data_IF_024727268108
#
_entry.id   IF_024727268108
#
_cell.length_a   1.000
_cell.length_b   1.000
_cell.length_c   1.000
_cell.angle_alpha   90.00
_cell.angle_beta   90.00
_cell.angle_gamma   90.00
#
_symmetry.space_group_name_H-M   'P 1'
#
loop_
_entity.id
_entity.type
_entity.pdbx_description
1 polymer ?
#
# COMPACT_ATOMS: atom_id res chain seq x y z
N UNK A 1 -10.24 62.43 -44.52
CA UNK A 1 -11.18 61.68 -43.98
C UNK A 1 -10.21 60.23 -43.25
N UNK A 2 -10.22 60.48 -42.14
CA UNK A 2 -9.47 59.43 -41.41
C UNK A 2 -10.09 58.02 -40.90
N UNK A 3 -10.18 56.58 -41.77
CA UNK A 3 -10.57 55.69 -41.18
C UNK A 3 -9.68 54.86 -39.96
N UNK A 4 -10.71 54.81 -38.68
CA UNK A 4 -10.46 54.61 -37.47
C UNK A 4 -10.44 53.18 -38.01
N UNK A 5 -9.19 51.75 -37.73
CA UNK A 5 -9.67 50.88 -37.77
C UNK A 5 -9.97 49.88 -36.13
N UNK A 6 -10.82 49.65 -35.97
CA UNK A 6 -11.35 49.57 -34.26
C UNK A 6 -11.22 47.73 -34.11
N UNK A 7 -10.22 47.20 -33.50
CA UNK A 7 -9.01 46.19 -32.97
C UNK A 7 -10.34 45.42 -32.12
N UNK A 8 -11.16 44.39 -32.72
CA UNK A 8 -11.82 43.74 -31.74
C UNK A 8 -11.55 42.17 -31.25
N UNK A 9 -10.40 42.74 -29.78
CA UNK A 9 -9.77 41.12 -29.29
C UNK A 9 -11.07 40.43 -28.76
N UNK A 10 -11.05 39.35 -29.44
CA UNK A 10 -11.84 38.14 -28.88
C UNK A 10 -11.07 37.07 -27.90
N UNK A 11 -11.62 37.80 -26.54
CA UNK A 11 -10.67 36.98 -25.47
C UNK A 11 -11.56 35.25 -25.76
N UNK A 12 -10.35 34.30 -26.27
CA UNK A 12 -10.64 32.97 -26.31
C UNK A 12 -10.41 32.86 -24.54
N UNK A 13 -11.83 32.95 -23.75
CA UNK A 13 -11.76 31.58 -22.64
C UNK A 13 -11.73 30.26 -23.00
N UNK A 14 -10.52 29.67 -23.12
CA UNK A 14 -10.34 28.22 -22.78
C UNK A 14 -10.66 27.66 -21.72
N UNK A 15 -12.17 26.83 -22.05
CA UNK A 15 -12.46 26.08 -20.90
C UNK A 15 -11.66 24.79 -21.05
N UNK A 16 -10.48 24.70 -20.22
CA UNK A 16 -9.85 23.54 -20.02
C UNK A 16 -10.69 22.67 -19.60
N UNK A 17 -10.97 21.53 -19.59
CA UNK A 17 -11.74 20.71 -18.93
C UNK A 17 -11.22 20.58 -17.29
N UNK A 18 -12.21 20.81 -16.60
CA UNK A 18 -11.64 20.90 -15.39
C UNK A 18 -11.61 19.24 -15.15
N UNK A 19 -10.29 18.72 -14.95
CA UNK A 19 -10.06 17.32 -14.71
C UNK A 19 -10.30 17.18 -13.30
N UNK A 20 -11.54 16.95 -13.21
CA UNK A 20 -12.33 16.55 -12.06
C UNK A 20 -11.90 14.86 -11.94
N UNK A 21 -10.39 14.76 -10.80
CA UNK A 21 -9.80 13.58 -10.88
C UNK A 21 -11.27 12.57 -9.96
N UNK A 22 -12.30 12.46 -10.87
CA UNK A 22 -13.48 11.49 -9.91
C UNK A 22 -13.01 10.67 -8.63
N UNK A 23 -13.19 10.98 -7.58
CA UNK A 23 -12.95 10.40 -6.52
C UNK A 23 -13.88 9.23 -6.40
N UNK A 24 -13.63 8.11 -7.19
CA UNK A 24 -14.41 6.78 -7.04
C UNK A 24 -13.97 6.60 -5.77
N UNK A 25 -14.48 6.46 -4.74
CA UNK A 25 -14.23 5.91 -3.77
C UNK A 25 -15.01 5.34 -3.82
N UNK A 26 -13.84 3.46 -4.47
CA UNK A 26 -14.08 2.40 -4.57
C UNK A 26 -13.11 1.78 -3.00
N UNK A 27 -14.54 2.00 -1.83
CA UNK A 27 -14.40 1.52 -0.70
C UNK A 27 -14.02 0.07 -0.92
N UNK A 28 -14.19 -0.85 -2.01
CA UNK A 28 -14.24 -1.71 -2.34
C UNK A 28 -12.94 -2.93 -2.19
N UNK A 29 -13.12 -3.63 -1.53
CA UNK A 29 -11.75 -4.91 -1.49
C UNK A 29 -11.72 -5.78 -2.16
N UNK A 30 -11.49 -5.77 -3.51
CA UNK A 30 -11.17 -6.75 -4.28
C UNK A 30 -9.68 -7.83 -4.38
N UNK A 31 -9.93 -8.55 -4.97
CA UNK A 31 -9.02 -9.65 -4.85
C UNK A 31 -7.66 -8.77 -5.60
N UNK A 32 -7.90 -8.25 -6.40
CA UNK A 32 -6.59 -7.53 -7.24
C UNK A 32 -5.88 -6.31 -6.07
N UNK A 33 -7.01 -5.59 -5.23
CA UNK A 33 -6.69 -4.71 -4.23
C UNK A 33 -5.75 -5.20 -3.09
N UNK A 34 -6.28 -6.68 -3.04
CA UNK A 34 -5.80 -7.52 -1.48
C UNK A 34 -3.91 -7.93 -2.52
N UNK A 35 -4.10 -8.03 -3.74
CA UNK A 35 -3.21 -8.57 -4.65
C UNK A 35 -2.01 -7.93 -4.31
N UNK A 36 -2.49 -6.38 -4.51
CA UNK A 36 -1.46 -5.17 -4.83
C UNK A 36 -0.56 -4.82 -3.53
N UNK A 37 -1.96 -4.93 -2.50
CA UNK A 37 -1.47 -4.66 -1.23
C UNK A 37 -0.33 -5.54 -0.52
N UNK A 38 -0.32 -6.68 -0.87
CA UNK A 38 0.60 -8.04 -0.37
C UNK A 38 1.84 -7.79 -1.25
N UNK A 39 1.60 -7.61 -2.74
CA UNK A 39 2.83 -7.45 -3.21
C UNK A 39 3.62 -6.09 -2.94
N UNK A 40 2.84 -5.02 -2.57
CA UNK A 40 3.52 -3.77 -1.82
C UNK A 40 4.65 -4.07 -0.73
N UNK A 41 3.72 -4.98 0.60
CA UNK A 41 4.46 -5.06 1.66
C UNK A 41 5.47 -5.89 1.60
N UNK A 42 5.28 -7.16 0.42
CA UNK A 42 6.47 -7.63 0.25
C UNK A 42 8.04 -6.93 -0.82
N UNK A 43 7.23 -6.37 -1.54
CA UNK A 43 8.92 -5.66 -2.40
C UNK A 43 9.29 -4.65 -1.28
N UNK A 44 8.35 -3.67 0.04
CA UNK A 44 9.18 -2.85 0.56
C UNK A 44 9.79 -3.33 1.42
N UNK A 45 9.32 -4.26 2.21
CA UNK A 45 10.01 -5.02 3.19
C UNK A 45 11.28 -5.82 2.66
N UNK A 46 10.95 -6.36 1.92
CA UNK A 46 12.17 -6.95 1.23
C UNK A 46 13.51 -5.98 0.90
N UNK A 47 13.05 -4.91 0.60
CA UNK A 47 14.02 -4.35 -0.04
C UNK A 47 14.57 -3.95 1.17
N UNK A 48 14.40 -3.16 2.44
CA UNK A 48 14.23 -2.74 3.62
C UNK A 48 15.09 -3.82 4.46
N UNK A 49 15.10 -5.28 4.40
CA UNK A 49 15.94 -6.28 4.62
C UNK A 49 17.16 -6.56 4.51
N UNK A 50 16.81 -6.48 2.64
CA UNK A 50 18.13 -6.75 1.93
C UNK A 50 19.03 -5.69 1.66
N UNK A 51 19.03 -4.34 2.31
CA UNK A 51 19.65 -3.36 2.61
C UNK A 51 20.56 -3.49 3.69
N UNK A 52 19.60 -3.20 5.02
CA UNK A 52 19.96 -3.84 6.15
C UNK A 52 21.08 -4.92 6.21
N UNK A 53 20.73 -6.45 5.34
CA UNK A 53 21.66 -7.43 5.63
C UNK A 53 22.55 -7.97 5.09
N UNK A 54 22.64 -6.64 3.61
CA UNK A 54 24.13 -6.86 3.09
C UNK A 54 24.84 -5.41 3.49
N UNK A 55 24.92 -4.78 4.56
CA UNK A 55 25.39 -3.97 5.17
C UNK A 55 25.82 -2.99 4.56
N UNK A 56 25.06 -1.96 3.50
CA UNK A 56 24.87 -0.99 2.43
C UNK A 56 24.12 0.00 3.97
N UNK A 57 23.73 0.06 4.40
CA UNK A 57 23.09 1.07 5.40
C UNK A 57 23.93 1.01 6.52
N UNK A 58 23.86 1.81 7.35
CA UNK A 58 24.71 3.07 8.18
C UNK A 58 24.51 2.45 9.55
N UNK A 59 26.02 2.13 10.13
CA UNK A 59 26.70 1.54 11.31
C UNK A 59 25.03 1.65 12.57
N UNK A 60 24.68 3.26 12.66
CA UNK A 60 23.65 3.56 13.07
C UNK A 60 22.61 2.61 12.51
N UNK A 61 21.67 2.43 11.29
CA UNK A 61 20.80 1.78 11.20
C UNK A 61 20.75 0.54 11.34
N UNK A 62 21.79 -0.33 11.36
CA UNK A 62 22.16 -1.36 11.83
C UNK A 62 22.12 -1.87 13.07
N UNK A 63 22.50 -1.09 14.09
CA UNK A 63 22.33 -1.12 15.59
C UNK A 63 21.13 -1.08 15.85
N UNK A 64 20.41 -0.19 15.01
CA UNK A 64 18.76 0.16 15.53
C UNK A 64 18.10 -0.91 15.66
N UNK A 65 18.03 -1.86 14.15
CA UNK A 65 17.76 -2.79 13.64
C UNK A 65 17.75 -3.54 14.72
N UNK A 66 19.31 -3.86 14.92
CA UNK A 66 19.22 -5.53 16.37
C UNK A 66 18.99 -5.23 17.49
N UNK A 67 18.72 -3.86 17.82
CA UNK A 67 18.79 -3.49 19.38
C UNK A 67 16.54 -3.57 19.36
N UNK A 68 15.84 -2.60 18.51
CA UNK A 68 14.76 -2.97 18.25
C UNK A 68 13.88 -3.78 17.98
N UNK A 69 14.19 -4.55 16.79
CA UNK A 69 13.29 -5.87 16.47
C UNK A 69 14.03 -7.08 17.08
N UNK A 70 15.81 -7.29 16.85
CA UNK A 70 15.98 -8.53 17.80
C UNK A 70 17.28 -8.94 16.77
N UNK A 71 17.53 -10.43 16.76
CA UNK A 71 18.71 -10.95 16.37
C UNK A 71 18.22 -12.49 15.62
N UNK A 72 16.52 -12.33 15.62
CA UNK A 72 15.98 -13.63 15.35
C UNK A 72 15.00 -13.58 14.30
N UNK A 73 14.75 -12.66 13.42
CA UNK A 73 14.13 -12.44 12.68
C UNK A 73 13.97 -13.29 11.21
N UNK A 74 13.14 -13.64 11.18
CA UNK A 74 13.17 -14.77 9.58
C UNK A 74 13.40 -13.69 8.45
N UNK A 75 14.80 -13.56 8.24
CA UNK A 75 15.13 -12.51 6.80
C UNK A 75 14.45 -13.14 5.79
N UNK A 76 13.88 -14.35 5.71
CA UNK A 76 13.18 -15.10 4.19
C UNK A 76 11.68 -14.52 4.72
N UNK A 77 11.34 -14.09 5.59
CA UNK A 77 9.60 -13.00 5.56
C UNK A 77 9.76 -11.96 5.47
N UNK A 78 9.38 -11.21 4.18
CA UNK A 78 9.49 -10.09 3.35
C UNK A 78 7.98 -9.25 3.94
N UNK A 79 6.98 -9.85 4.72
CA UNK A 79 6.17 -8.67 5.58
C UNK A 79 6.43 -8.82 7.00
N UNK A 80 7.27 -8.81 7.36
CA UNK A 80 7.30 -9.58 8.75
C UNK A 80 7.64 -7.65 9.16
N UNK A 81 8.00 -6.34 8.81
CA UNK A 81 8.22 -5.63 9.35
C UNK A 81 6.74 -4.75 8.80
N UNK A 82 6.01 -5.02 7.75
CA UNK A 82 4.80 -4.48 8.29
C UNK A 82 3.71 -5.05 9.20
N UNK A 83 4.42 -6.57 10.08
CA UNK A 83 3.94 -7.10 11.38
C UNK A 83 2.83 -7.78 10.98
N UNK A 84 2.92 -8.95 10.50
CA UNK A 84 2.16 -10.12 9.60
C UNK A 84 3.08 -10.94 8.64
N UNK A 85 2.98 -12.13 9.48
CA UNK A 85 3.75 -13.63 8.34
C UNK A 85 3.03 -14.31 7.76
N UNK A 86 3.29 -14.18 6.19
CA UNK A 86 2.29 -15.21 5.08
C UNK A 86 3.31 -16.28 5.16
N UNK A 87 2.65 -17.04 5.19
CA UNK A 87 3.10 -18.77 5.26
C UNK A 87 3.85 -18.98 3.72
N UNK A 88 5.05 -19.37 3.48
CA UNK A 88 5.71 -19.76 2.46
C UNK A 88 5.30 -20.88 1.74
N UNK A 89 4.60 -21.72 2.22
CA UNK A 89 3.67 -22.89 0.95
C UNK A 89 2.59 -22.79 0.82
N UNK A 90 2.27 -21.24 1.24
CA UNK A 90 0.59 -20.86 0.95
C UNK A 90 0.84 -20.27 -0.80
N UNK A 91 -0.11 -20.70 -1.53
CA UNK A 91 -0.72 -19.92 -2.98
C UNK A 91 -0.87 -18.32 -2.82
N UNK A 92 -0.51 -17.70 -3.40
CA UNK A 92 -0.89 -15.76 -3.40
C UNK A 92 -3.02 -16.25 -3.72
N UNK A 93 -3.05 -16.92 -4.73
CA UNK A 93 -4.52 -17.27 -4.89
C UNK A 93 -5.41 -17.57 -3.22
N UNK A 94 -4.51 -18.35 -3.16
CA UNK A 94 -5.03 -19.38 -1.56
C UNK A 94 -5.36 -17.76 -0.44
N UNK A 95 -4.46 -17.15 -0.32
CA UNK A 95 -3.80 -16.18 0.61
C UNK A 95 -5.03 -15.14 0.33
N UNK A 96 -5.39 -14.44 -0.83
CA UNK A 96 -5.95 -13.62 -0.89
C UNK A 96 -7.47 -14.22 -1.21
N UNK A 97 -7.57 -15.13 -1.22
CA UNK A 97 -9.35 -15.79 -0.86
C UNK A 97 -9.90 -16.17 0.40
N UNK A 98 -8.47 -16.68 1.47
CA UNK A 98 -8.68 -16.83 2.54
C UNK A 98 -9.07 -15.00 3.41
N UNK A 99 -8.30 -14.03 2.86
CA UNK A 99 -8.59 -12.64 3.40
C UNK A 99 -10.17 -12.56 2.91
N UNK A 100 -10.53 -12.57 1.60
CA UNK A 100 -11.73 -12.00 1.53
C UNK A 100 -12.69 -12.95 1.85
N UNK A 101 -12.31 -14.05 2.61
CA UNK A 101 -13.38 -15.08 3.61
C UNK A 101 -13.99 -14.31 4.86
N UNK A 102 -12.59 -14.06 5.39
CA UNK A 102 -12.52 -13.29 7.04
C UNK A 102 -13.04 -11.79 6.24
N UNK A 103 -12.57 -11.49 5.58
CA UNK A 103 -13.55 -9.83 5.51
C UNK A 103 -14.65 -9.82 5.22
N UNK A 104 -15.42 -11.00 4.75
CA UNK A 104 -17.02 -10.91 4.54
C UNK A 104 -17.51 -11.27 6.13
N UNK A 105 -17.32 -12.26 6.70
CA UNK A 105 -17.16 -12.51 8.48
C UNK A 105 -17.14 -11.17 9.33
N UNK A 106 -16.28 -10.78 8.95
CA UNK A 106 -15.97 -9.60 10.56
C UNK A 106 -16.71 -8.32 9.71
N UNK A 107 -17.65 -7.75 10.49
CA UNK A 107 -17.66 -6.48 10.75
C UNK A 107 -17.04 -5.40 10.50
N UNK A 108 -17.71 -4.63 9.68
CA UNK A 108 -16.33 -3.32 9.18
C UNK A 108 -16.98 -2.48 9.99
N UNK A 109 -15.97 -1.58 10.62
CA UNK A 109 -15.78 -0.08 11.24
C UNK A 109 -16.46 0.65 10.52
N UNK A 110 -17.29 1.59 10.97
CA UNK A 110 -17.90 2.50 10.26
C UNK A 110 -16.95 3.52 10.53
N UNK A 111 -16.65 4.23 8.81
CA UNK A 111 -15.69 5.20 8.49
C UNK A 111 -14.27 4.87 8.44
N UNK A 112 -14.19 3.43 8.77
CA UNK A 112 -12.66 2.91 8.23
C UNK A 112 -11.82 2.88 7.01
N UNK A 113 -10.77 3.46 6.34
CA UNK A 113 -10.12 3.54 5.25
C UNK A 113 -9.72 1.56 5.17
N UNK A 114 -10.28 1.85 3.70
CA UNK A 114 -10.19 0.39 2.89
C UNK A 114 -8.99 0.02 3.34
N UNK A 115 -7.72 0.14 3.11
CA UNK A 115 -6.18 0.02 3.43
C UNK A 115 -6.27 -0.62 5.12
N UNK A 116 -6.90 0.17 5.63
CA UNK A 116 -6.53 -0.37 7.58
C UNK A 116 -7.52 -1.40 7.57
N UNK A 117 -8.57 -1.13 7.45
CA UNK A 117 -9.74 -2.42 7.33
C UNK A 117 -9.25 -3.97 6.77
N UNK A 118 -8.54 -3.84 5.21
CA UNK A 118 -7.28 -4.95 4.99
C UNK A 118 -6.27 -5.82 5.68
N UNK A 119 -5.76 -4.21 6.13
CA UNK A 119 -4.13 -4.31 6.93
C UNK A 119 -4.49 -5.19 8.22
N UNK A 120 -5.71 -4.94 9.12
CA UNK A 120 -5.97 -5.65 10.40
C UNK A 120 -6.45 -6.79 10.00
N UNK A 121 -7.36 -7.45 8.74
CA UNK A 121 -7.83 -8.33 8.59
C UNK A 121 -6.49 -9.11 8.23
N UNK A 122 -5.73 -8.95 7.84
CA UNK A 122 -4.42 -9.57 7.36
C UNK A 122 -3.37 -9.64 8.91
N UNK A 123 -3.72 -9.05 9.87
CA UNK A 123 -2.79 -8.98 10.95
C UNK A 123 -3.56 -10.12 11.76
N UNK A 124 -4.89 -10.32 11.57
CA UNK A 124 -5.51 -11.05 12.64
C UNK A 124 -6.12 -12.83 12.06
N UNK A 125 -5.12 -12.71 10.70
CA UNK A 125 -5.32 -14.32 9.84
C UNK A 125 -3.84 -14.73 10.19
N UNK A 126 -2.51 -13.95 10.12
CA UNK A 126 -1.70 -14.03 9.48
C UNK A 126 -0.81 -13.31 10.75
N UNK A 127 -0.67 -13.77 11.91
CA UNK A 127 0.03 -13.18 13.28
C UNK A 127 1.36 -13.93 13.00
N UNK A 128 2.52 -12.50 12.90
CA UNK A 128 4.04 -13.26 13.21
C UNK A 128 3.88 -14.09 14.76
N UNK A 129 4.75 -15.04 14.45
CA UNK A 129 5.01 -15.28 15.89
C UNK A 129 6.25 -14.69 16.81
N UNK A 130 6.24 -14.99 17.84
CA UNK A 130 7.29 -14.46 18.79
C UNK A 130 8.33 -15.42 19.19
#
# INVERSE_FOLDING_TARGET
MRKTITLVSIIALSTAPIAFAERHANDEITPDYIAGFLAGADLTDGAIIDSISSGNESEFIQRAYRTRLGTEHPATQPTYLAGFCLPDSTTEDTLISSILEHLKETPRPTNSQRDIILYNAIKALYPCKD
#
